data_IF_320151019487
#
_entry.id   IF_320151019487
#
_cell.length_a   1.000
_cell.length_b   1.000
_cell.length_c   1.000
_cell.angle_alpha   90.00
_cell.angle_beta   90.00
_cell.angle_gamma   90.00
#
_symmetry.space_group_name_H-M   'P 1'
#
loop_
_entity.id
_entity.type
_entity.pdbx_description
1 polymer ?
#
# COMPACT_ATOMS: atom_id res chain seq x y z
N UNK A 1 -23.44 57.00 -18.50
CA UNK A 1 -22.87 56.70 -17.03
C UNK A 1 -22.15 55.92 -17.45
N UNK A 2 -20.93 55.50 -17.11
CA UNK A 2 -19.16 55.29 -17.36
C UNK A 2 -19.12 53.43 -17.52
N UNK A 3 -18.71 52.51 -18.93
CA UNK A 3 -18.89 51.26 -18.63
C UNK A 3 -17.79 51.42 -18.18
N UNK A 4 -17.19 50.41 -17.20
CA UNK A 4 -15.87 49.42 -16.71
C UNK A 4 -15.44 48.65 -18.05
N UNK A 5 -14.32 48.14 -17.83
CA UNK A 5 -13.86 47.25 -19.12
C UNK A 5 -13.61 45.64 -17.96
N UNK A 6 -14.29 44.88 -18.62
CA UNK A 6 -13.54 43.41 -18.26
C UNK A 6 -12.14 43.49 -18.14
N UNK A 7 -11.66 42.95 -16.71
CA UNK A 7 -10.37 42.32 -17.09
C UNK A 7 -10.11 41.18 -17.72
N UNK A 8 -9.04 40.85 -18.23
CA UNK A 8 -8.97 39.10 -18.77
C UNK A 8 -8.38 38.45 -17.39
N UNK A 9 -8.69 37.16 -17.66
CA UNK A 9 -8.35 36.10 -16.33
C UNK A 9 -6.83 36.08 -16.53
N UNK A 10 -6.06 36.34 -15.13
CA UNK A 10 -4.62 35.70 -15.32
C UNK A 10 -4.33 34.40 -15.53
N UNK A 11 -3.04 34.36 -16.81
CA UNK A 11 -2.87 32.86 -16.92
C UNK A 11 -1.79 32.83 -15.79
N UNK A 12 -1.99 31.68 -14.81
CA UNK A 12 -0.84 31.04 -14.24
C UNK A 12 -0.26 30.38 -15.47
N UNK A 13 1.15 31.15 -15.76
CA UNK A 13 2.31 30.30 -15.88
C UNK A 13 2.93 29.66 -15.19
N UNK A 14 2.79 28.03 -15.28
CA UNK A 14 3.16 27.02 -14.66
C UNK A 14 5.12 27.28 -15.15
N UNK A 15 5.71 27.53 -15.19
CA UNK A 15 7.14 27.30 -15.36
C UNK A 15 7.35 26.03 -15.05
N UNK A 16 7.34 25.34 -16.02
CA UNK A 16 8.07 23.74 -16.49
C UNK A 16 9.10 23.48 -17.19
N UNK A 17 10.66 23.47 -16.85
CA UNK A 17 11.45 23.02 -17.34
C UNK A 17 13.06 22.77 -16.67
N UNK A 18 12.83 21.70 -15.75
CA UNK A 18 14.54 21.11 -15.98
C UNK A 18 14.07 19.81 -16.70
N UNK A 19 15.10 19.50 -17.75
CA UNK A 19 14.54 18.14 -18.24
C UNK A 19 15.21 17.19 -17.60
N UNK A 20 14.36 15.98 -16.99
CA UNK A 20 14.48 14.75 -16.08
C UNK A 20 15.18 14.23 -17.48
N UNK A 21 16.57 13.44 -16.56
CA UNK A 21 17.33 12.22 -17.18
C UNK A 21 16.62 11.15 -17.67
N UNK A 22 16.57 10.67 -18.76
CA UNK A 22 16.14 9.46 -19.32
C UNK A 22 16.67 8.09 -18.06
N UNK A 23 15.94 7.72 -16.94
CA UNK A 23 16.30 6.67 -16.69
C UNK A 23 15.20 5.61 -17.06
N UNK A 24 15.57 4.85 -18.31
CA UNK A 24 15.14 3.32 -18.86
C UNK A 24 15.79 2.32 -17.62
N UNK A 25 15.20 2.43 -17.02
CA UNK A 25 15.76 0.88 -15.65
C UNK A 25 13.72 1.09 -14.86
N UNK A 26 13.81 -0.22 -14.68
CA UNK A 26 12.93 -0.16 -13.36
C UNK A 26 13.55 0.61 -12.10
N UNK A 27 12.08 1.74 -11.22
CA UNK A 27 12.55 2.16 -10.10
C UNK A 27 12.68 1.13 -9.00
N UNK A 28 14.01 1.55 -8.06
CA UNK A 28 14.87 1.04 -7.22
C UNK A 28 14.30 1.56 -6.12
N UNK A 29 14.16 3.25 -5.89
CA UNK A 29 14.03 4.13 -4.76
C UNK A 29 12.65 4.58 -4.90
N UNK A 30 11.92 5.42 -3.99
CA UNK A 30 11.06 6.28 -4.13
C UNK A 30 10.97 7.59 -4.93
N UNK A 31 12.88 8.02 -5.54
CA UNK A 31 13.27 9.15 -5.57
C UNK A 31 12.79 8.86 -6.86
N UNK A 32 13.04 7.84 -7.93
CA UNK A 32 12.97 7.48 -9.21
C UNK A 32 11.16 6.94 -8.99
N UNK A 33 10.62 7.00 -8.50
CA UNK A 33 9.16 7.05 -8.88
C UNK A 33 8.19 8.35 -8.70
N UNK A 34 8.21 9.32 -7.86
CA UNK A 34 8.34 10.54 -7.02
C UNK A 34 8.79 11.56 -7.85
N UNK A 35 10.24 11.52 -8.36
CA UNK A 35 11.09 12.19 -8.84
C UNK A 35 11.72 13.13 -7.54
N UNK A 36 12.73 13.99 -7.32
CA UNK A 36 13.43 14.88 -6.76
C UNK A 36 12.36 15.91 -6.10
N UNK A 37 12.59 16.24 -4.78
CA UNK A 37 11.77 17.36 -3.94
C UNK A 37 10.26 17.26 -3.80
N UNK A 38 10.12 16.07 -3.41
CA UNK A 38 8.54 15.29 -2.80
C UNK A 38 8.97 14.87 -1.92
N UNK A 39 8.24 14.88 -1.46
CA UNK A 39 7.56 14.56 0.52
C UNK A 39 6.88 13.02 0.40
N UNK A 40 7.20 11.91 1.36
CA UNK A 40 6.48 10.85 0.71
C UNK A 40 5.55 11.01 2.29
N UNK A 41 4.37 10.42 2.59
CA UNK A 41 3.71 10.23 4.15
C UNK A 41 2.78 8.84 3.87
N UNK A 42 3.30 7.55 4.03
CA UNK A 42 2.34 6.61 4.15
C UNK A 42 1.56 5.89 5.07
N UNK A 43 1.09 7.17 6.22
CA UNK A 43 0.15 7.14 7.34
C UNK A 43 -1.23 7.17 7.21
N UNK A 44 -2.45 6.07 7.38
CA UNK A 44 -3.62 6.86 7.25
C UNK A 44 -3.95 7.55 8.30
N UNK A 45 -5.15 8.41 8.25
CA UNK A 45 -5.67 8.91 8.82
C UNK A 45 -6.16 8.17 10.04
N UNK A 46 -5.86 9.16 11.51
CA UNK A 46 -6.74 8.24 12.65
C UNK A 46 -7.91 9.25 13.23
N UNK A 47 -9.01 7.93 13.14
CA UNK A 47 -10.03 8.42 13.49
C UNK A 47 -10.41 8.19 15.37
N UNK A 48 -10.78 9.16 15.99
CA UNK A 48 -10.80 9.34 17.47
C UNK A 48 -11.39 8.23 18.17
N UNK A 49 -10.46 7.24 18.65
CA UNK A 49 -10.65 6.41 19.49
C UNK A 49 -10.11 4.87 18.79
N UNK A 50 -9.59 5.17 17.63
CA UNK A 50 -8.72 3.95 16.77
C UNK A 50 -7.82 3.10 18.23
N UNK A 51 -8.35 1.62 17.66
CA UNK A 51 -7.24 1.16 18.97
C UNK A 51 -5.84 0.43 17.37
N UNK A 52 -6.19 0.76 16.39
CA UNK A 52 -5.29 0.26 15.43
C UNK A 52 -3.58 1.24 15.03
N UNK A 53 -3.85 2.20 16.47
CA UNK A 53 -2.74 3.51 16.18
C UNK A 53 -0.93 2.30 15.76
N UNK A 54 -1.35 1.55 16.62
CA UNK A 54 0.06 0.94 16.00
C UNK A 54 0.40 0.39 14.33
N UNK A 55 -0.84 0.05 14.18
CA UNK A 55 -0.78 -0.39 12.79
C UNK A 55 -0.52 0.72 11.97
N UNK A 56 -1.15 1.61 12.11
CA UNK A 56 -1.05 3.30 11.06
C UNK A 56 0.45 3.42 10.83
N UNK A 57 0.70 3.80 12.45
CA UNK A 57 1.94 4.03 12.19
C UNK A 57 3.20 3.41 11.87
N UNK A 58 3.09 1.91 12.17
CA UNK A 58 3.96 1.03 11.29
C UNK A 58 4.17 1.17 9.77
N UNK A 59 2.52 1.65 9.28
CA UNK A 59 2.67 1.80 7.61
C UNK A 59 3.47 3.36 7.34
N UNK A 60 3.51 3.90 8.15
CA UNK A 60 4.12 4.99 7.83
C UNK A 60 5.94 4.80 8.19
N UNK A 61 6.50 3.84 8.31
CA UNK A 61 7.74 3.44 8.67
C UNK A 61 8.07 2.75 7.19
N UNK A 62 7.27 1.80 6.29
CA UNK A 62 7.60 1.03 5.75
C UNK A 62 8.36 1.82 4.43
N UNK A 63 8.35 3.29 4.05
CA UNK A 63 8.91 3.67 2.95
C UNK A 63 10.58 3.92 3.32
N UNK A 64 10.73 3.78 4.89
CA UNK A 64 12.09 4.11 4.83
C UNK A 64 13.14 3.67 3.94
N UNK A 65 12.78 2.01 3.88
CA UNK A 65 13.50 1.26 3.18
C UNK A 65 13.77 1.40 2.21
N UNK A 66 13.15 2.51 1.22
CA UNK A 66 13.59 2.70 -0.15
C UNK A 66 13.45 3.91 -0.61
N UNK A 67 13.47 4.63 0.58
CA UNK A 67 13.18 6.54 0.13
C UNK A 67 14.63 6.98 -1.15
N UNK A 68 15.61 6.29 -1.05
CA UNK A 68 16.60 7.05 -1.21
C UNK A 68 16.47 8.56 -1.27
N UNK A 69 16.71 9.57 -1.90
CA UNK A 69 16.70 11.06 -1.83
C UNK A 69 14.81 11.27 -1.04
N UNK A 70 14.25 10.77 -1.27
CA UNK A 70 13.26 11.38 -0.78
C UNK A 70 12.86 11.87 0.78
N UNK A 71 12.36 12.64 1.07
CA UNK A 71 11.86 12.94 1.98
C UNK A 71 10.90 12.06 2.36
N UNK A 72 10.80 11.31 3.97
CA UNK A 72 9.38 10.64 4.69
C UNK A 72 9.37 11.14 5.72
N UNK A 73 7.49 11.36 5.80
CA UNK A 73 7.17 11.48 7.29
C UNK A 73 7.01 10.53 8.07
N UNK A 74 7.32 9.64 8.73
CA UNK A 74 7.06 8.38 9.68
C UNK A 74 6.81 8.65 11.12
N UNK A 75 6.68 7.68 11.64
CA UNK A 75 6.72 7.34 12.96
C UNK A 75 7.94 6.85 13.23
N UNK A 76 8.29 7.77 14.43
CA UNK A 76 9.73 7.58 15.26
C UNK A 76 9.88 5.56 15.40
N UNK A 77 8.73 5.33 15.77
CA UNK A 77 9.35 3.22 15.43
C UNK A 77 9.72 2.81 14.78
N UNK A 78 9.86 3.55 13.23
CA UNK A 78 10.88 3.23 12.43
C UNK A 78 11.75 3.62 12.72
N UNK A 79 12.19 4.24 13.17
CA UNK A 79 13.39 5.23 13.03
C UNK A 79 15.09 4.67 13.91
N UNK A 80 14.51 3.60 14.42
CA UNK A 80 15.58 3.04 15.39
C UNK A 80 16.83 2.84 15.28
N UNK A 81 17.52 3.53 15.70
CA UNK A 81 19.18 3.17 14.69
C UNK A 81 19.71 1.86 14.64
N UNK A 82 19.34 1.00 15.51
CA UNK A 82 20.22 -0.28 14.88
C UNK A 82 19.38 -1.14 13.90
N UNK A 83 18.25 -1.05 13.61
CA UNK A 83 17.36 -1.15 12.66
C UNK A 83 17.72 -0.08 11.47
N UNK A 84 17.76 1.08 11.30
CA UNK A 84 18.40 1.90 10.33
C UNK A 84 19.84 1.42 9.72
N UNK A 85 20.69 0.94 10.64
CA UNK A 85 22.02 0.23 10.20
C UNK A 85 21.82 -1.03 9.61
N UNK A 86 20.57 -2.08 10.08
CA UNK A 86 20.57 -3.22 9.61
C UNK A 86 19.88 -3.34 8.25
N UNK A 87 18.82 -2.19 7.78
CA UNK A 87 18.54 -1.58 6.49
C UNK A 87 19.77 -1.47 5.49
N UNK A 88 20.75 -0.50 6.22
CA UNK A 88 21.38 -0.04 5.06
C UNK A 88 22.45 -0.91 4.99
N UNK A 89 23.13 -1.88 6.38
CA UNK A 89 23.87 -2.90 6.10
C UNK A 89 23.22 -4.02 5.10
N UNK A 90 22.12 -3.71 4.90
CA UNK A 90 21.07 -4.91 3.68
C UNK A 90 21.77 -4.24 2.27
N UNK A 91 21.86 -2.82 2.20
CA UNK A 91 22.20 -2.56 0.95
C UNK A 91 21.47 -1.64 0.65
N UNK A 92 20.19 -1.00 1.54
CA UNK A 92 18.82 -0.69 1.03
C UNK A 92 19.70 0.98 0.59
N UNK A 93 18.56 1.38 0.15
CA UNK A 93 18.32 2.66 -0.10
C UNK A 93 18.11 3.35 0.97
N UNK A 94 18.23 3.47 1.91
CA UNK A 94 17.43 4.25 3.13
C UNK A 94 17.88 5.77 2.92
N UNK A 95 16.39 6.46 3.52
CA UNK A 95 16.66 8.11 2.98
C UNK A 95 17.61 8.58 4.65
N UNK A 96 18.20 9.30 4.52
CA UNK A 96 18.73 10.42 5.35
C UNK A 96 17.47 11.51 5.74
N UNK A 97 16.66 11.97 4.71
CA UNK A 97 15.41 13.04 5.06
C UNK A 97 14.46 12.30 5.74
N UNK A 98 14.59 11.69 7.16
CA UNK A 98 13.60 11.09 8.04
C UNK A 98 12.97 12.04 8.90
N UNK A 99 11.49 12.56 8.96
CA UNK A 99 10.86 13.50 9.42
C UNK A 99 9.80 12.91 10.45
N UNK A 100 10.12 12.10 11.44
CA UNK A 100 9.78 11.59 12.63
C UNK A 100 9.39 12.02 13.36
N UNK A 101 7.64 11.72 13.69
CA UNK A 101 6.89 11.83 14.60
C UNK A 101 6.49 10.85 15.94
N UNK A 102 6.24 10.75 17.33
CA UNK A 102 5.41 10.02 18.00
C UNK A 102 4.43 10.02 18.38
N UNK A 103 3.39 11.05 17.78
CA UNK A 103 2.13 11.32 17.72
C UNK A 103 1.07 12.16 17.08
N UNK A 104 0.28 12.41 17.04
CA UNK A 104 -0.67 13.03 16.13
C UNK A 104 0.08 14.81 15.81
N UNK A 105 0.00 15.15 16.95
CA UNK A 105 0.49 16.72 17.01
C UNK A 105 1.85 16.64 16.80
N UNK A 106 3.10 15.46 16.95
CA UNK A 106 4.19 15.82 15.87
C UNK A 106 3.84 15.20 14.33
N UNK A 107 2.90 14.30 14.00
CA UNK A 107 3.18 14.30 12.40
C UNK A 107 2.33 15.46 11.76
N UNK A 108 1.56 15.91 12.65
CA UNK A 108 1.15 17.46 12.00
C UNK A 108 1.98 18.72 12.26
N UNK A 109 2.73 18.47 12.82
CA UNK A 109 4.06 19.30 12.77
C UNK A 109 5.30 19.05 11.52
N UNK A 110 5.25 17.47 11.34
CA UNK A 110 6.11 17.32 10.35
C UNK A 110 5.46 17.51 9.28
N UNK A 111 4.21 17.69 9.16
CA UNK A 111 3.59 18.08 7.56
C UNK A 111 3.61 19.02 7.59
N UNK A 112 3.24 20.55 8.45
CA UNK A 112 3.52 21.57 8.27
C UNK A 112 5.40 22.20 8.08
N UNK A 113 6.18 21.54 8.39
CA UNK A 113 7.44 21.38 8.26
C UNK A 113 7.40 21.41 6.55
N UNK A 114 7.32 19.86 6.16
CA UNK A 114 7.40 19.68 4.91
C UNK A 114 6.84 20.65 3.77
N UNK A 115 5.74 21.41 4.04
CA UNK A 115 5.18 22.74 3.10
C UNK A 115 5.77 23.72 3.62
N UNK A 116 6.04 23.88 5.00
CA UNK A 116 7.21 25.11 4.86
C UNK A 116 8.67 25.12 4.00
N UNK A 117 9.08 23.71 4.08
CA UNK A 117 10.49 23.58 3.41
C UNK A 117 9.67 23.70 1.86
N UNK A 118 8.40 24.40 1.05
CA UNK A 118 8.22 23.82 -0.19
C UNK A 118 8.32 22.60 -0.73
N UNK A 119 8.18 21.69 0.18
CA UNK A 119 7.96 20.22 -0.78
C UNK A 119 6.24 19.78 -0.70
N UNK A 120 5.99 20.11 -2.13
CA UNK A 120 4.97 18.91 -2.27
C UNK A 120 4.90 17.26 -1.65
N UNK A 121 4.27 17.02 -0.90
CA UNK A 121 3.52 15.75 -0.32
C UNK A 121 2.87 15.03 -1.40
N UNK A 122 3.46 13.77 -1.29
CA UNK A 122 2.27 12.35 -1.48
C UNK A 122 2.00 11.89 -0.79
N UNK A 123 0.57 11.68 -0.34
CA UNK A 123 -0.16 11.49 0.95
C UNK A 123 -1.08 10.13 0.28
N UNK A 124 -0.30 8.76 0.93
CA UNK A 124 -0.64 7.64 0.58
C UNK A 124 -2.62 6.99 0.78
N UNK A 125 -2.66 7.78 1.67
CA UNK A 125 -3.86 7.87 1.99
C UNK A 125 -4.84 9.28 2.01
N UNK A 126 -6.17 9.32 2.04
CA UNK A 126 -6.90 10.68 2.39
C UNK A 126 -6.80 11.40 3.64
N UNK A 127 -5.91 12.37 3.73
CA UNK A 127 -5.96 13.29 5.00
C UNK A 127 -7.17 14.27 4.68
N UNK A 128 -7.13 14.90 5.71
CA UNK A 128 -8.37 16.36 5.70
C UNK A 128 -7.42 17.81 5.27
N UNK A 129 -7.70 17.97 4.14
CA UNK A 129 -7.16 19.60 3.65
C UNK A 129 -6.98 20.13 4.82
N UNK A 130 -7.42 20.61 6.22
CA UNK A 130 -6.82 21.18 7.15
C UNK A 130 -5.49 20.99 7.56
N UNK A 131 -5.28 19.81 7.28
CA UNK A 131 -3.57 18.88 7.95
C UNK A 131 -2.40 19.34 6.80
N UNK A 132 -3.27 19.29 5.32
CA UNK A 132 -2.60 19.30 4.03
C UNK A 132 -3.20 19.51 2.89
N UNK A 133 -3.50 20.93 2.63
CA UNK A 133 -4.21 21.96 1.54
C UNK A 133 -3.95 21.20 0.02
N UNK A 134 -4.69 21.09 -0.63
CA UNK A 134 -4.64 20.33 -2.30
C UNK A 134 -3.63 21.23 -3.29
N UNK A 135 -3.31 22.51 -2.94
CA UNK A 135 -2.07 22.89 -3.73
C UNK A 135 -0.55 22.33 -3.41
N UNK A 136 -0.33 22.06 -1.68
CA UNK A 136 0.21 21.46 -1.52
C UNK A 136 0.85 19.17 -1.44
N UNK A 137 0.05 19.14 -2.14
CA UNK A 137 -0.25 17.76 -2.48
C UNK A 137 0.45 17.75 -3.81
N UNK A 138 0.64 16.26 -4.24
CA UNK A 138 1.06 15.20 -5.44
C UNK A 138 -0.12 15.22 -6.27
N UNK A 139 -0.97 14.36 -4.95
CA UNK A 139 -2.41 14.51 -5.37
C UNK A 139 -3.08 14.25 -4.38
N UNK A 140 -4.60 14.55 -4.63
CA UNK A 140 -5.63 15.09 -3.74
C UNK A 140 -6.29 14.12 -3.07
N UNK A 141 -6.61 14.49 -1.91
CA UNK A 141 -6.90 13.54 -0.95
C UNK A 141 -8.34 12.86 -1.28
N UNK A 142 -8.95 13.91 -2.28
CA UNK A 142 -10.47 13.29 -3.13
C UNK A 142 -9.92 12.13 -4.08
N UNK A 143 -9.42 12.34 -4.69
CA UNK A 143 -8.56 11.53 -6.07
C UNK A 143 -8.42 10.02 -5.22
N UNK A 144 -7.03 10.06 -4.38
CA UNK A 144 -6.50 9.02 -3.85
C UNK A 144 -8.54 8.38 -3.12
N UNK A 145 -9.13 8.97 -2.57
CA UNK A 145 -10.00 8.43 -1.72
C UNK A 145 -11.39 7.44 -2.91
N UNK A 146 -11.41 8.39 -3.77
CA UNK A 146 -12.13 7.95 -5.11
C UNK A 146 -11.19 6.57 -5.88
N UNK A 147 -10.29 6.72 -6.02
CA UNK A 147 -9.55 5.62 -6.80
C UNK A 147 -9.60 4.34 -5.80
N UNK A 148 -9.65 4.77 -4.34
CA UNK A 148 -9.82 3.28 -3.49
C UNK A 148 -10.73 3.28 -3.37
N UNK A 149 -11.86 3.90 -3.15
CA UNK A 149 -13.40 3.35 -2.55
C UNK A 149 -13.99 2.20 -3.32
N UNK A 150 -14.13 0.71 -2.84
CA UNK A 150 -14.50 -0.19 -3.93
C UNK A 150 -15.73 0.31 -4.05
N UNK A 151 -16.91 0.76 -4.05
CA UNK A 151 -18.18 1.42 -4.59
C UNK A 151 -17.72 1.79 -6.29
N UNK A 152 -16.31 2.39 -6.35
CA UNK A 152 -15.86 2.83 -7.56
C UNK A 152 -15.61 2.23 -8.42
N UNK A 153 -15.23 0.97 -8.50
CA UNK A 153 -14.33 0.16 -9.12
C UNK A 153 -14.93 -0.20 -10.42
N UNK A 154 -16.45 -0.50 -10.53
CA UNK A 154 -17.17 -0.48 -11.87
C UNK A 154 -16.58 0.49 -12.57
N UNK A 155 -16.41 1.67 -12.20
CA UNK A 155 -16.33 3.31 -13.21
C UNK A 155 -15.07 2.88 -13.73
N UNK A 156 -13.89 2.20 -13.51
CA UNK A 156 -12.49 2.03 -14.10
C UNK A 156 -12.19 0.65 -14.78
N UNK A 157 -13.12 -0.39 -14.32
CA UNK A 157 -13.07 -1.46 -14.88
C UNK A 157 -13.59 -1.86 -15.95
N UNK A 158 -13.13 -2.56 -16.82
CA UNK A 158 -13.84 -2.97 -18.04
C UNK A 158 -15.19 -4.33 -17.60
N UNK A 159 -16.29 -3.76 -17.94
CA UNK A 159 -17.81 -4.86 -17.06
C UNK A 159 -17.29 -6.48 -17.20
N UNK A 160 -16.44 -6.69 -18.21
CA UNK A 160 -16.03 -8.26 -18.57
C UNK A 160 -15.00 -8.92 -17.22
N UNK A 161 -14.17 -7.67 -16.33
CA UNK A 161 -13.52 -8.56 -15.46
C UNK A 161 -14.41 -7.73 -14.04
N UNK A 162 -15.50 -7.81 -14.11
CA UNK A 162 -16.40 -7.40 -12.93
C UNK A 162 -16.58 -9.10 -12.20
N UNK A 163 -16.41 -9.00 -10.99
CA UNK A 163 -17.19 -10.27 -9.92
C UNK A 163 -18.88 -9.54 -10.19
N UNK A 164 -19.68 -10.19 -9.46
CA UNK A 164 -20.98 -9.90 -9.26
C UNK A 164 -21.36 -8.83 -7.91
N UNK A 165 -21.35 -7.91 -8.18
CA UNK A 165 -21.72 -7.28 -6.88
C UNK A 165 -22.90 -6.20 -7.10
N UNK A 166 -23.17 -5.80 -5.66
CA UNK A 166 -23.54 -4.25 -5.75
C UNK A 166 -23.67 -3.37 -4.56
N UNK A 167 -23.74 -2.13 -4.76
CA UNK A 167 -23.56 -1.36 -3.50
C UNK A 167 -25.03 -1.37 -2.72
N UNK A 168 -24.79 -1.09 -1.68
CA UNK A 168 -26.10 -1.40 -0.52
C UNK A 168 -26.00 -0.43 0.46
N UNK A 169 -27.46 0.09 1.41
CA UNK A 169 -26.96 0.88 2.44
C UNK A 169 -27.01 -0.06 3.81
N UNK A 170 -26.73 0.36 5.08
CA UNK A 170 -27.13 -0.16 6.14
C UNK A 170 -27.94 -0.74 5.97
N UNK A 171 -29.68 -0.28 5.90
CA UNK A 171 -30.53 -0.72 5.88
C UNK A 171 -30.90 -2.14 5.27
N UNK A 172 -30.37 -2.26 4.48
CA UNK A 172 -30.25 -3.12 3.19
C UNK A 172 -29.34 -4.54 3.56
N UNK A 173 -28.47 -4.19 4.22
CA UNK A 173 -27.32 -4.94 4.48
C UNK A 173 -27.77 -6.67 4.90
N UNK A 174 -28.79 -6.46 5.61
CA UNK A 174 -28.98 -7.96 6.41
C UNK A 174 -29.85 -8.72 4.85
N UNK A 175 -30.42 -7.89 4.54
CA UNK A 175 -31.53 -8.87 3.44
C UNK A 175 -30.31 -9.07 2.47
N UNK A 176 -29.28 -7.97 1.92
CA UNK A 176 -28.20 -8.36 0.81
C UNK A 176 -27.49 -9.80 1.11
N UNK A 177 -27.24 -9.49 2.52
CA UNK A 177 -25.97 -10.57 2.87
C UNK A 177 -26.81 -11.83 3.98
N UNK A 178 -27.04 -12.90 3.13
CA UNK A 178 -27.82 -13.86 3.97
C UNK A 178 -26.93 -15.04 4.42
N UNK A 179 -27.43 -15.48 5.43
CA UNK A 179 -26.21 -16.65 6.09
C UNK A 179 -26.05 -17.96 4.90
N UNK A 180 -27.12 -18.40 3.79
CA UNK A 180 -27.21 -19.45 3.22
C UNK A 180 -26.29 -19.33 2.26
N UNK A 181 -25.73 -18.33 1.73
CA UNK A 181 -24.93 -17.96 0.98
C UNK A 181 -23.68 -17.35 1.28
N UNK A 182 -22.12 -17.79 0.62
CA UNK A 182 -20.70 -17.17 0.88
C UNK A 182 -20.79 -15.80 -0.17
N UNK A 183 -20.37 -15.02 0.63
CA UNK A 183 -20.10 -13.00 -0.09
C UNK A 183 -18.73 -12.55 0.65
N UNK A 184 -18.63 -11.85 -0.15
CA UNK A 184 -17.78 -10.77 0.64
C UNK A 184 -18.56 -9.38 0.67
N UNK A 185 -18.29 -8.97 2.27
CA UNK A 185 -18.13 -7.48 2.71
C UNK A 185 -17.30 -6.22 2.44
N UNK A 186 -17.23 -5.72 1.29
CA UNK A 186 -16.44 -4.74 1.95
C UNK A 186 -16.42 -2.86 1.77
N UNK A 187 -16.23 -2.10 2.84
CA UNK A 187 -16.14 -1.17 3.15
C UNK A 187 -17.04 -0.40 1.59
N UNK A 188 -17.69 0.97 1.14
CA UNK A 188 -17.77 1.63 0.41
C UNK A 188 -17.46 2.85 1.00
N UNK A 189 -16.24 3.45 1.09
CA UNK A 189 -15.64 4.71 1.82
C UNK A 189 -14.95 5.40 0.61
N UNK A 190 -14.59 6.72 0.80
CA UNK A 190 -13.53 7.55 0.22
C UNK A 190 -11.95 7.47 1.25
N UNK A 191 -12.95 7.04 2.59
CA UNK A 191 -11.70 6.60 4.18
C UNK A 191 -10.72 5.60 3.27
N UNK A 192 -9.55 5.90 2.58
CA UNK A 192 -8.67 4.33 2.24
C UNK A 192 -8.42 4.05 3.50
N UNK A 193 -8.34 2.52 3.37
CA UNK A 193 -8.02 1.92 4.63
C UNK A 193 -6.76 0.45 3.85
N UNK A 194 -6.44 0.13 4.95
CA UNK A 194 -5.27 -1.33 4.97
C UNK A 194 -5.45 -1.94 5.48
N UNK A 195 -4.87 -3.22 4.93
CA UNK A 195 -4.61 -4.43 6.15
C UNK A 195 -5.94 -5.18 6.11
N UNK A 196 -6.74 -5.37 5.51
CA UNK A 196 -8.15 -6.20 5.41
C UNK A 196 -8.68 -5.78 6.07
N UNK A 197 -8.69 -4.65 7.26
CA UNK A 197 -9.88 -4.06 7.95
C UNK A 197 -10.82 -3.33 7.39
N UNK A 198 -11.17 -3.36 5.93
CA UNK A 198 -12.32 -3.24 5.40
C UNK A 198 -12.60 -4.29 4.39
N UNK A 199 -12.45 -5.29 4.41
CA UNK A 199 -12.82 -6.53 3.81
C UNK A 199 -13.31 -8.02 5.02
N UNK A 200 -14.47 -8.60 4.59
CA UNK A 200 -15.29 -9.42 5.66
C UNK A 200 -15.76 -10.47 4.45
N UNK A 201 -15.29 -11.97 4.81
CA UNK A 201 -15.38 -12.95 3.78
C UNK A 201 -16.64 -14.10 4.93
N UNK A 202 -17.79 -13.94 4.35
CA UNK A 202 -18.67 -15.10 4.93
C UNK A 202 -19.03 -16.30 4.05
N UNK A 203 -18.90 -17.29 4.92
CA UNK A 203 -19.21 -18.83 4.66
C UNK A 203 -20.69 -19.48 4.67
N UNK A 204 -20.92 -19.53 3.41
CA UNK A 204 -22.61 -20.38 3.52
C UNK A 204 -23.01 -21.28 5.14
N UNK A 205 -23.84 -21.06 5.49
CA UNK A 205 -24.42 -21.64 6.51
C UNK A 205 -23.75 -21.52 7.90
N UNK A 206 -22.25 -20.31 7.70
CA UNK A 206 -21.84 -19.64 9.49
C UNK A 206 -23.29 -18.64 9.92
N UNK A 207 -23.08 -18.09 11.33
CA UNK A 207 -23.66 -16.97 11.67
C UNK A 207 -23.03 -15.64 11.21
N UNK A 208 -23.75 -15.14 10.44
CA UNK A 208 -23.27 -13.54 9.53
C UNK A 208 -22.90 -13.12 11.21
N UNK A 209 -22.12 -12.42 11.32
CA UNK A 209 -21.12 -11.11 12.71
C UNK A 209 -20.84 -10.36 11.80
N UNK A 210 -21.24 -8.93 11.64
CA UNK A 210 -20.89 -7.94 10.90
C UNK A 210 -19.68 -7.55 11.77
N UNK A 211 -18.66 -6.98 10.77
CA UNK A 211 -17.36 -6.69 11.07
C UNK A 211 -17.74 -4.85 11.51
N UNK A 212 -17.34 -4.31 12.88
CA UNK A 212 -16.83 -3.27 13.21
C UNK A 212 -17.30 -2.44 12.47
N UNK A 213 -16.64 -1.76 11.25
CA UNK A 213 -16.33 -1.02 10.24
C UNK A 213 -18.09 -0.75 9.77
N UNK A 214 -19.42 -1.83 9.62
CA UNK A 214 -20.60 -1.44 9.80
C UNK A 214 -21.11 -0.43 10.51
N UNK A 215 -20.75 -0.59 11.63
CA UNK A 215 -21.23 0.63 12.60
C UNK A 215 -20.83 2.02 12.40
N UNK A 216 -19.88 2.33 11.48
CA UNK A 216 -19.43 3.25 11.20
C UNK A 216 -19.81 3.50 9.68
N UNK A 217 -20.10 2.92 9.03
CA UNK A 217 -20.44 3.22 7.45
C UNK A 217 -21.91 3.50 6.92
N UNK A 218 -22.25 4.33 6.38
CA UNK A 218 -23.25 4.55 5.69
C UNK A 218 -23.83 2.79 4.43
N UNK A 219 -22.78 2.90 3.70
CA UNK A 219 -22.66 1.81 2.37
C UNK A 219 -21.92 1.06 2.29
N UNK A 220 -21.80 0.17 1.44
CA UNK A 220 -21.14 -1.51 1.32
C UNK A 220 -21.34 -1.96 0.10
N UNK A 221 -20.50 -2.51 -0.13
CA UNK A 221 -19.99 -3.77 -1.14
C UNK A 221 -20.49 -4.43 -0.94
N UNK A 222 -21.55 -5.67 -1.24
CA UNK A 222 -21.94 -7.03 -1.23
C UNK A 222 -21.49 -7.25 -2.69
N UNK A 223 -20.30 -8.60 -2.78
CA UNK A 223 -19.65 -8.82 -3.46
C UNK A 223 -19.97 -10.49 -4.03
N UNK A 224 -19.93 -11.38 -4.84
CA UNK A 224 -19.81 -12.65 -5.09
C UNK A 224 -18.77 -13.28 -4.13
N UNK A 225 -18.73 -14.32 -3.27
CA UNK A 225 -17.59 -15.48 -3.44
C UNK A 225 -16.79 -15.97 -4.11
N UNK A 226 -15.84 -15.57 -4.75
CA UNK A 226 -15.22 -15.86 -5.10
C UNK A 226 -14.22 -17.59 -5.35
N UNK A 227 -14.26 -18.41 -6.05
CA UNK A 227 -12.80 -19.35 -6.10
C UNK A 227 -12.05 -19.43 -6.52
N UNK A 228 -10.72 -18.69 -6.22
CA UNK A 228 -9.85 -18.25 -6.91
C UNK A 228 -8.70 -19.67 -7.41
N UNK A 229 -8.09 -19.69 -9.00
CA UNK A 229 -7.29 -20.95 -9.36
C UNK A 229 -5.69 -19.77 -8.74
N UNK A 230 -5.86 -18.77 -9.36
CA UNK A 230 -4.86 -17.62 -8.80
C UNK A 230 -5.13 -16.25 -8.57
N UNK A 231 -4.40 -15.50 -7.55
CA UNK A 231 -4.61 -14.29 -7.38
C UNK A 231 -3.71 -13.49 -7.05
N UNK A 232 -3.17 -12.63 -8.20
CA UNK A 232 -2.24 -11.49 -8.48
C UNK A 232 -2.11 -10.50 -8.03
N UNK A 233 -1.31 -9.66 -7.34
CA UNK A 233 -1.03 -8.30 -7.22
C UNK A 233 -0.12 -7.58 -8.06
N UNK A 234 -0.53 -7.23 -9.13
CA UNK A 234 -0.28 -6.01 -10.45
C UNK A 234 0.20 -4.92 -9.92
N UNK A 235 1.80 -4.90 -9.42
CA UNK A 235 2.25 -3.44 -9.13
C UNK A 235 2.48 -2.45 -9.99
N UNK A 236 1.79 -1.12 -10.03
CA UNK A 236 2.23 -0.34 -11.17
C UNK A 236 3.03 0.99 -10.68
N UNK A 237 3.10 1.82 -11.52
CA UNK A 237 3.71 3.71 -10.91
C UNK A 237 2.90 4.28 -12.25
N UNK A 238 2.78 5.40 -11.85
CA UNK A 238 2.77 7.02 -12.45
C UNK A 238 4.08 8.09 -12.10
N UNK A 239 5.00 7.83 -12.83
CA UNK A 239 5.79 9.21 -11.93
C UNK A 239 5.67 10.73 -12.83
N UNK A 240 6.22 11.01 -12.77
CA UNK A 240 5.84 12.97 -13.05
C UNK A 240 5.58 12.91 -14.56
N UNK A 241 5.68 12.53 -15.18
CA UNK A 241 5.28 12.16 -16.67
C UNK A 241 3.66 11.69 -17.40
N UNK A 242 3.17 11.74 -15.91
CA UNK A 242 1.72 10.39 -16.27
C UNK A 242 1.94 9.25 -16.82
N UNK A 243 3.10 9.28 -17.05
CA UNK A 243 2.89 7.67 -17.70
C UNK A 243 2.87 6.32 -17.21
N UNK A 244 1.83 5.00 -17.04
CA UNK A 244 1.70 4.38 -16.03
C UNK A 244 2.47 3.31 -16.57
N UNK A 245 2.85 2.88 -15.83
CA UNK A 245 4.03 1.57 -16.08
C UNK A 245 3.90 0.29 -15.09
N UNK A 246 4.24 -0.70 -15.66
CA UNK A 246 3.93 -1.87 -14.55
C UNK A 246 5.50 -1.86 -14.20
N UNK A 247 5.73 -2.71 -13.00
CA UNK A 247 6.55 -2.29 -11.90
C UNK A 247 7.15 -3.95 -12.09
N UNK A 248 5.67 -4.79 -11.78
CA UNK A 248 5.61 -5.98 -11.54
C UNK A 248 4.31 -6.86 -11.14
N UNK A 249 4.38 -8.16 -11.63
CA UNK A 249 3.39 -9.26 -11.32
C UNK A 249 4.17 -9.57 -10.28
N UNK A 250 3.07 -9.61 -8.70
CA UNK A 250 3.21 -10.43 -7.91
C UNK A 250 2.05 -11.54 -7.75
N UNK A 251 2.34 -12.42 -6.55
CA UNK A 251 0.98 -13.64 -6.15
C UNK A 251 0.60 -13.20 -4.85
N UNK A 252 -0.47 -12.72 -4.25
CA UNK A 252 -0.84 -12.68 -3.74
C UNK A 252 -1.33 -14.11 -2.44
N UNK A 253 -0.69 -14.73 -1.34
CA UNK A 253 -0.78 -15.46 -0.68
C UNK A 253 -2.15 -15.37 0.06
N UNK A 254 -2.96 -16.30 0.02
CA UNK A 254 -4.42 -16.04 0.97
C UNK A 254 -4.20 -17.44 1.89
N UNK A 255 -4.76 -17.02 3.55
CA UNK A 255 -4.79 -18.70 3.92
C UNK A 255 -6.35 -19.02 3.34
N UNK A 256 -6.80 -20.64 3.49
CA UNK A 256 -8.15 -21.55 3.74
C UNK A 256 -9.37 -20.85 3.57
N UNK A 257 -9.47 -19.50 4.10
CA UNK A 257 -10.53 -18.95 4.33
C UNK A 257 -10.61 -17.54 3.24
N UNK A 258 -9.64 -17.53 2.83
CA UNK A 258 -9.56 -16.17 1.69
C UNK A 258 -8.61 -14.77 2.10
N UNK A 259 -8.48 -15.51 3.24
CA UNK A 259 -7.37 -13.81 3.90
C UNK A 259 -6.00 -13.72 3.32
N UNK A 260 -5.39 -12.35 3.16
CA UNK A 260 -4.53 -12.06 2.89
C UNK A 260 -3.30 -12.38 3.91
N UNK A 261 -2.06 -13.38 3.50
CA UNK A 261 -1.31 -13.74 4.74
C UNK A 261 0.15 -13.05 3.74
N UNK A 262 0.23 -12.79 3.21
CA UNK A 262 1.62 -12.69 2.45
C UNK A 262 1.67 -12.14 0.78
N UNK A 263 2.73 -11.65 0.56
CA UNK A 263 2.90 -11.67 -1.26
C UNK A 263 3.78 -12.54 -1.75
N UNK A 264 4.31 -13.13 -2.56
CA UNK A 264 5.15 -14.31 -3.47
C UNK A 264 5.35 -12.78 -4.72
N UNK A 265 7.55 -13.59 -4.86
CA UNK A 265 7.37 -12.28 -5.51
C UNK A 265 8.66 -12.96 -6.23
N UNK A 266 9.25 -12.39 -7.62
CA UNK A 266 9.73 -13.05 -8.47
C UNK A 266 8.88 -14.19 -9.74
N UNK A 267 9.38 -15.49 -9.34
CA UNK A 267 9.06 -16.36 -10.78
C UNK A 267 7.73 -16.62 -10.24
N UNK A 268 6.80 -15.77 -10.36
CA UNK A 268 5.28 -15.98 -10.19
C UNK A 268 4.42 -16.11 -11.95
N UNK A 269 3.35 -16.81 -11.96
CA UNK A 269 2.45 -16.59 -13.19
C UNK A 269 2.29 -15.85 -13.53
N UNK A 270 2.46 -15.23 -14.79
CA UNK A 270 1.69 -13.98 -15.07
C UNK A 270 0.38 -14.11 -15.41
N UNK A 271 0.02 -13.27 -15.28
CA UNK A 271 -2.08 -13.23 -15.63
C UNK A 271 -1.89 -12.94 -17.27
N UNK A 272 -3.10 -13.24 -17.68
CA UNK A 272 -3.56 -13.25 -19.32
C UNK A 272 -3.46 -11.94 -19.64
N UNK A 273 -2.84 -12.12 -20.79
CA UNK A 273 -2.47 -10.38 -21.37
C UNK A 273 -3.14 -9.42 -21.31
N UNK A 274 -4.53 -9.88 -21.87
CA UNK A 274 -5.73 -8.98 -21.73
C UNK A 274 -6.22 -8.25 -20.23
N UNK A 275 -5.75 -8.98 -19.24
CA UNK A 275 -5.78 -8.74 -17.87
C UNK A 275 -5.30 -7.65 -17.65
N UNK A 276 -3.56 -8.05 -18.21
CA UNK A 276 -2.53 -6.97 -17.83
C UNK A 276 -2.64 -5.75 -18.21
N UNK A 277 -3.33 -5.85 -19.53
CA UNK A 277 -3.96 -4.78 -20.46
C UNK A 277 -4.75 -3.78 -19.70
N UNK A 278 -5.37 -4.57 -18.78
CA UNK A 278 -6.79 -3.55 -18.25
C UNK A 278 -6.28 -2.69 -17.21
N UNK A 279 -5.15 -3.49 -16.51
CA UNK A 279 -4.52 -3.25 -15.56
C UNK A 279 -3.61 -1.51 -15.70
N UNK A 280 -2.75 -1.90 -16.87
CA UNK A 280 -2.29 -0.75 -17.34
C UNK A 280 -3.19 0.56 -17.91
N UNK A 281 -4.08 0.08 -18.81
CA UNK A 281 -5.38 0.78 -18.91
C UNK A 281 -6.23 2.10 -17.81
N UNK A 282 -6.21 0.97 -16.67
CA UNK A 282 -6.57 1.53 -15.07
C UNK A 282 -5.93 2.52 -14.84
N UNK A 283 -4.22 2.17 -14.58
CA UNK A 283 -3.38 2.63 -14.38
C UNK A 283 -3.67 4.45 -14.89
N UNK A 284 -3.52 4.00 -16.51
CA UNK A 284 -3.42 5.33 -17.23
C UNK A 284 -4.78 6.28 -17.04
N UNK A 285 -5.97 5.23 -17.06
CA UNK A 285 -7.13 6.47 -16.73
C UNK A 285 -6.93 7.33 -15.56
N UNK A 286 -6.20 6.53 -14.07
CA UNK A 286 -5.83 7.43 -13.29
C UNK A 286 -4.79 8.62 -13.66
N UNK A 287 -3.67 8.06 -13.96
CA UNK A 287 -2.52 9.23 -14.88
C UNK A 287 -3.18 10.21 -15.32
N UNK A 288 -4.43 10.11 -15.62
CA UNK A 288 -5.22 11.57 -16.94
C UNK A 288 -6.04 12.13 -16.24
N UNK A 289 -6.42 11.68 -14.89
CA UNK A 289 -7.43 12.50 -13.84
C UNK A 289 -6.17 13.19 -12.61
N UNK A 290 -4.65 12.80 -12.70
CA UNK A 290 -4.08 13.57 -11.83
C UNK A 290 -3.07 12.39 -10.80
N UNK A 291 -3.20 11.44 -11.02
CA UNK A 291 -2.47 10.41 -9.89
C UNK A 291 -1.29 10.51 -10.31
N UNK A 292 -0.32 10.13 -9.43
CA UNK A 292 0.65 10.26 -9.00
C UNK A 292 1.66 9.00 -8.23
N UNK A 293 2.38 8.14 -8.29
CA UNK A 293 2.86 7.06 -7.38
C UNK A 293 2.90 6.10 -7.13
N UNK A 294 3.11 5.43 -6.41
CA UNK A 294 2.55 3.77 -6.55
C UNK A 294 1.10 3.17 -6.29
N UNK A 295 0.72 2.12 -7.15
CA UNK A 295 -0.32 1.29 -6.86
C UNK A 295 -0.33 -0.10 -7.20
N UNK A 296 -1.22 -0.81 -6.73
CA UNK A 296 -1.41 -2.30 -6.91
C UNK A 296 -2.74 -2.24 -7.07
N UNK A 297 -2.82 -2.94 -8.20
CA UNK A 297 -4.29 -4.02 -8.90
C UNK A 297 -4.23 -5.10 -8.38
N UNK A 298 -5.19 -5.88 -7.65
CA UNK A 298 -5.52 -7.01 -7.44
C UNK A 298 -6.59 -7.58 -7.78
N UNK A 299 -5.75 -9.18 -8.72
CA UNK A 299 -6.59 -9.33 -9.88
C UNK A 299 -7.03 -11.01 -9.48
N UNK A 300 -7.75 -11.73 -10.12
CA UNK A 300 -7.50 -13.19 -10.21
C UNK A 300 -7.93 -13.70 -11.34
N UNK A 301 -8.01 -15.16 -11.36
CA UNK A 301 -8.72 -15.96 -12.30
C UNK A 301 -9.60 -17.23 -11.64
N UNK A 302 -10.63 -17.35 -11.79
CA UNK A 302 -11.44 -18.43 -10.78
C UNK A 302 -10.95 -19.57 -11.10
N UNK A 303 -11.70 -21.00 -10.59
CA UNK A 303 -11.64 -22.14 -11.03
C UNK A 303 -12.10 -22.49 -12.64
N UNK A 304 -13.13 -21.61 -12.69
CA UNK A 304 -13.98 -21.45 -13.91
C UNK A 304 -13.22 -20.81 -14.81
N UNK A 305 -11.95 -20.49 -14.48
CA UNK A 305 -11.68 -19.67 -15.87
C UNK A 305 -11.77 -17.99 -15.98
N UNK A 306 -12.84 -17.56 -15.40
CA UNK A 306 -13.07 -16.31 -15.09
C UNK A 306 -11.78 -15.21 -15.12
N UNK A 307 -11.47 -14.00 -15.56
CA UNK A 307 -10.61 -13.04 -14.73
C UNK A 307 -11.52 -11.91 -14.31
N UNK A 308 -11.29 -11.61 -12.87
CA UNK A 308 -11.79 -10.45 -12.02
C UNK A 308 -10.90 -9.43 -11.43
N UNK A 309 -11.19 -8.22 -11.31
CA UNK A 309 -10.62 -7.63 -11.06
C UNK A 309 -11.37 -6.82 -9.18
N UNK A 310 -10.21 -7.17 -8.43
CA UNK A 310 -10.86 -7.29 -6.84
C UNK A 310 -10.84 -6.06 -5.90
N UNK A 311 -9.92 -5.24 -6.57
CA UNK A 311 -9.44 -4.04 -5.81
C UNK A 311 -8.03 -3.42 -6.43
N UNK A 312 -8.30 -1.92 -6.41
CA UNK A 312 -7.65 -1.29 -7.38
C UNK A 312 -6.44 -0.49 -6.51
N UNK A 313 -5.84 -0.45 -5.37
CA UNK A 313 -5.16 -0.02 -4.41
C UNK A 313 -4.43 1.23 -4.90
N UNK A 314 -4.81 2.53 -4.95
CA UNK A 314 -3.90 3.40 -5.50
C UNK A 314 -3.19 4.31 -4.46
N UNK A 315 -2.29 3.50 -3.79
CA UNK A 315 -1.05 3.53 -2.84
C UNK A 315 -0.26 2.73 -2.49
N UNK A 316 0.95 3.41 -1.92
CA UNK A 316 2.04 2.20 -1.56
C UNK A 316 1.40 0.98 -0.76
N UNK A 317 1.60 -0.11 -1.21
CA UNK A 317 0.71 -1.50 -0.33
C UNK A 317 1.74 -2.44 0.38
N UNK A 318 1.39 -3.31 1.07
CA UNK A 318 2.47 -4.63 1.13
C UNK A 318 2.93 -5.27 0.01
N UNK A 319 3.11 -5.40 -1.55
CA UNK A 319 3.93 -5.44 -2.35
C UNK A 319 4.80 -4.49 -2.79
N UNK A 320 4.80 -3.03 -2.88
CA UNK A 320 5.75 -2.42 -3.02
C UNK A 320 6.78 -1.89 -2.52
N UNK A 321 6.93 -1.60 -1.46
CA UNK A 321 8.02 -1.42 -0.63
C UNK A 321 9.05 -2.78 -1.00
N UNK A 322 8.66 -4.28 -0.21
CA UNK A 322 9.32 -5.36 -0.66
C UNK A 322 10.15 -5.72 -2.35
N UNK A 323 9.49 -4.98 -3.42
CA UNK A 323 9.54 -5.29 -4.60
C UNK A 323 10.50 -4.03 -5.17
N UNK A 324 10.49 -3.21 -4.81
CA UNK A 324 11.65 -1.95 -4.53
C UNK A 324 12.90 -2.46 -3.75
N UNK A 325 12.66 -3.00 -3.15
CA UNK A 325 13.68 -3.27 -2.11
C UNK A 325 14.62 -4.55 -3.03
N UNK A 326 13.62 -5.68 -3.54
CA UNK A 326 14.61 -6.23 -4.43
C UNK A 326 14.97 -5.70 -5.81
N UNK A 327 14.32 -5.13 -5.75
CA UNK A 327 14.86 -4.26 -7.18
C UNK A 327 16.27 -3.37 -7.23
N UNK A 328 15.94 -3.02 -6.28
CA UNK A 328 17.64 -2.27 -5.03
C UNK A 328 19.05 -3.08 -4.88
N UNK A 329 18.32 -4.55 -4.57
CA UNK A 329 19.48 -4.82 -3.86
C UNK A 329 19.55 -6.57 -4.36
N UNK A 330 18.89 -7.11 -4.67
CA UNK A 330 18.71 -8.58 -5.02
C UNK A 330 17.62 -8.52 -6.45
N UNK A 331 18.56 -7.79 -7.45
CA UNK A 331 17.74 -7.91 -8.59
C UNK A 331 17.38 -9.40 -9.25
N UNK A 332 18.86 -10.33 -8.87
CA UNK A 332 19.03 -11.36 -9.54
C UNK A 332 17.66 -12.43 -8.89
N UNK A 333 17.56 -11.51 -7.53
CA UNK A 333 16.18 -12.80 -6.63
C UNK A 333 14.50 -11.92 -7.66
N UNK A 334 14.59 -11.07 -8.20
CA UNK A 334 13.56 -11.36 -9.51
C UNK A 334 13.12 -12.23 -10.21
N UNK A 335 14.40 -13.46 -10.61
CA UNK A 335 14.47 -14.13 -11.83
C UNK A 335 14.33 -16.03 -10.36
N UNK A 336 13.87 -15.30 -9.10
CA UNK A 336 14.19 -16.35 -7.65
C UNK A 336 12.93 -16.65 -7.64
N UNK A 337 12.74 -17.24 -6.12
CA UNK A 337 11.67 -17.08 -5.31
C UNK A 337 11.74 -16.53 -4.22
N UNK A 338 10.28 -15.91 -3.67
CA UNK A 338 10.92 -14.68 -2.68
C UNK A 338 8.96 -14.91 -1.92
N UNK A 339 9.21 -14.46 -0.39
CA UNK A 339 8.09 -14.61 -0.18
C UNK A 339 7.86 -13.16 0.90
N UNK A 340 6.98 -12.25 1.00
CA UNK A 340 6.83 -11.62 2.17
C UNK A 340 6.96 -12.09 3.56
N UNK A 341 7.13 -12.30 4.73
CA UNK A 341 6.57 -12.06 6.27
C UNK A 341 6.50 -11.45 6.73
N UNK A 342 5.39 -10.94 7.66
CA UNK A 342 5.32 -10.15 8.80
C UNK A 342 5.77 -10.90 10.12
N UNK A 343 6.48 -9.81 10.90
CA UNK A 343 6.64 -10.76 12.61
C UNK A 343 6.32 -9.39 13.07
N UNK A 344 5.58 -10.04 14.37
CA UNK A 344 4.72 -9.06 15.32
C UNK A 344 5.16 -9.89 16.49
N UNK A 345 5.68 -8.91 17.54
CA UNK A 345 5.76 -9.35 19.02
C UNK A 345 5.55 -8.42 19.83
N UNK A 346 5.11 -8.74 21.25
CA UNK A 346 5.25 -8.31 22.04
C UNK A 346 6.64 -7.94 23.06
N UNK A 347 7.44 -7.31 22.75
CA UNK A 347 9.18 -7.51 22.97
C UNK A 347 9.35 -6.24 22.36
N UNK A 348 10.55 -5.95 22.69
CA UNK A 348 11.45 -4.61 22.03
C UNK A 348 12.29 -4.80 21.01
N UNK A 349 12.41 -4.40 19.84
CA UNK A 349 12.72 -4.49 18.52
C UNK A 349 13.66 -5.36 18.02
N UNK A 350 15.09 -4.69 19.41
CA UNK A 350 16.00 -5.75 19.82
C UNK A 350 15.86 -7.15 19.37
N UNK A 351 14.68 -7.43 20.36
CA UNK A 351 14.83 -9.09 20.48
C UNK A 351 14.11 -9.47 19.07
N UNK A 352 13.48 -9.12 18.28
CA UNK A 352 13.22 -9.26 16.97
C UNK A 352 14.42 -9.56 15.83
N UNK A 353 15.15 -8.46 16.14
CA UNK A 353 16.24 -8.41 15.41
C UNK A 353 17.40 -9.54 15.41
N UNK A 354 17.58 -9.86 16.98
CA UNK A 354 18.25 -11.09 17.16
C UNK A 354 17.73 -12.34 17.25
N UNK A 355 16.46 -12.10 17.07
CA UNK A 355 15.84 -13.68 16.46
C UNK A 355 15.78 -13.74 14.83
N UNK A 356 15.85 -13.12 13.83
CA UNK A 356 16.27 -12.79 12.76
C UNK A 356 17.96 -13.07 11.90
N UNK A 357 18.58 -12.53 13.00
CA UNK A 357 19.83 -12.33 13.05
C UNK A 357 20.64 -13.79 12.04
N UNK A 358 20.18 -14.74 12.83
CA UNK A 358 20.58 -16.35 12.13
C UNK A 358 20.52 -16.41 10.18
N UNK A 359 19.46 -16.04 10.28
CA UNK A 359 18.51 -15.96 8.95
C UNK A 359 19.58 -15.03 7.96
N UNK A 360 19.83 -13.76 8.67
CA UNK A 360 20.25 -12.54 7.75
C UNK A 360 21.41 -13.29 7.56
N UNK A 361 22.08 -13.47 8.63
CA UNK A 361 23.51 -14.26 8.36
C UNK A 361 23.87 -15.14 7.43
N UNK A 362 23.07 -15.89 7.21
CA UNK A 362 22.80 -17.20 6.44
C UNK A 362 22.84 -16.50 5.17
N UNK A 363 22.11 -15.28 4.59
CA UNK A 363 21.35 -14.64 3.39
C UNK A 363 20.50 -15.25 2.79
N UNK A 364 19.45 -15.73 3.32
CA UNK A 364 18.14 -15.75 2.77
C UNK A 364 16.96 -15.20 2.98
N UNK A 365 17.29 -13.81 3.67
CA UNK A 365 15.94 -13.18 4.31
C UNK A 365 16.72 -11.55 4.10
N UNK A 366 15.85 -11.00 3.85
CA UNK A 366 15.93 -9.07 3.84
C UNK A 366 15.07 -8.58 4.30
N UNK A 367 15.33 -7.49 5.79
CA UNK A 367 14.68 -6.80 6.23
C UNK A 367 14.29 -5.76 5.20
N UNK A 368 12.91 -5.59 4.96
CA UNK A 368 12.13 -4.32 4.31
C UNK A 368 11.15 -3.39 5.23
N UNK A 369 11.09 -3.49 6.27
CA UNK A 369 10.57 -2.22 7.34
C UNK A 369 10.52 -3.01 8.65
N UNK A 370 10.76 -1.99 9.84
CA UNK A 370 10.73 -2.10 11.25
C UNK A 370 9.94 -1.16 11.75
N UNK A 371 9.08 -1.37 13.03
CA UNK A 371 8.46 -0.56 13.65
C UNK A 371 8.13 -0.97 15.26
N UNK A 372 8.95 -0.23 15.97
CA UNK A 372 9.08 -0.51 17.30
C UNK A 372 7.87 0.85 18.27
N UNK A 373 7.15 0.39 19.23
CA UNK A 373 6.06 1.47 19.24
C UNK A 373 6.85 2.17 20.85
N UNK A 374 7.92 1.31 21.37
CA UNK A 374 8.52 1.98 22.54
C UNK A 374 9.22 3.10 22.04
N UNK A 375 9.08 3.46 21.29
CA UNK A 375 9.63 4.79 20.17
C UNK A 375 8.94 5.54 20.06
N UNK A 376 7.28 5.51 20.59
CA UNK A 376 6.33 6.31 19.98
C UNK A 376 5.47 6.69 21.49
N UNK A 377 4.68 7.49 21.61
CA UNK A 377 3.72 7.63 22.89
C UNK A 377 2.68 6.54 22.97
N UNK A 378 2.57 5.87 22.81
CA UNK A 378 1.42 4.37 21.72
C UNK A 378 1.79 3.66 23.44
N UNK A 379 0.80 3.32 24.30
CA UNK A 379 1.12 2.68 25.53
C UNK A 379 1.41 0.63 25.29
N UNK A 380 0.69 0.57 24.08
CA UNK A 380 1.12 -0.90 23.70
C UNK A 380 2.60 -1.30 23.51
N UNK A 381 3.66 -2.01 24.11
CA UNK A 381 4.66 -2.24 23.55
C UNK A 381 4.69 -3.55 22.62
N UNK A 382 4.96 -3.22 21.43
CA UNK A 382 4.87 -3.99 20.09
C UNK A 382 5.68 -3.56 19.58
N UNK A 383 6.33 -4.65 18.90
CA UNK A 383 7.34 -4.70 17.61
C UNK A 383 7.13 -5.33 16.50
N UNK A 384 7.34 -4.93 15.32
CA UNK A 384 7.22 -5.19 13.94
C UNK A 384 8.20 -5.21 13.25
N UNK A 385 8.53 -6.64 12.07
CA UNK A 385 9.36 -6.67 10.78
C UNK A 385 8.48 -7.11 9.97
N UNK A 386 9.31 -6.00 9.02
CA UNK A 386 8.70 -6.84 7.24
C UNK A 386 9.87 -7.37 7.01
N UNK A 387 10.00 -8.52 6.57
CA UNK A 387 11.27 -9.12 5.84
C UNK A 387 10.21 -9.80 4.45
N UNK A 388 11.63 -10.02 4.00
CA UNK A 388 11.49 -10.85 1.95
C UNK A 388 12.24 -12.01 2.86
N UNK A 389 11.94 -13.20 2.66
CA UNK A 389 12.18 -14.78 2.71
C UNK A 389 12.95 -15.07 1.19
N UNK A 390 14.10 -15.24 1.03
CA UNK A 390 14.56 -15.91 -0.26
C UNK A 390 15.17 -17.35 -0.52
N UNK A 391 14.82 -18.04 -1.50
CA UNK A 391 15.49 -19.32 -1.63
C UNK A 391 15.60 -20.05 -2.94
N UNK A 392 16.10 -20.96 -3.05
CA UNK A 392 16.00 -21.75 -4.47
C UNK A 392 14.98 -22.49 -5.04
N UNK A 393 14.02 -22.23 -4.51
CA UNK A 393 12.76 -23.35 -5.07
C UNK A 393 11.51 -23.10 -4.00
N UNK A 394 9.84 -23.23 -4.11
CA UNK A 394 9.00 -22.61 -3.66
C UNK A 394 9.49 -23.33 -1.93
N UNK A 395 9.85 -24.71 -2.20
CA UNK A 395 9.68 -25.40 -0.72
C UNK A 395 10.78 -24.76 0.11
N UNK A 396 12.27 -24.52 0.02
CA UNK A 396 13.12 -23.46 0.74
C UNK A 396 12.50 -22.37 1.31
N UNK A 397 11.34 -21.79 0.54
CA UNK A 397 11.43 -20.52 0.84
C UNK A 397 9.79 -20.35 1.96
N UNK A 398 9.27 -21.70 1.67
CA UNK A 398 8.34 -22.10 2.31
C UNK A 398 8.84 -22.67 4.21
N UNK A 399 10.11 -23.61 3.84
CA UNK A 399 10.44 -24.16 5.02
C UNK A 399 11.65 -22.83 5.98
N UNK A 400 11.97 -22.25 4.71
CA UNK A 400 12.72 -20.88 5.47
C UNK A 400 11.85 -20.11 6.00
N UNK A 401 10.42 -19.54 5.86
CA UNK A 401 9.74 -18.50 6.32
C UNK A 401 8.76 -19.25 7.73
N UNK A 402 8.67 -20.70 7.41
CA UNK A 402 8.06 -21.62 8.40
C UNK A 402 9.27 -21.51 9.87
N UNK A 403 10.09 -21.61 9.53
CA UNK A 403 11.38 -22.06 10.78
C UNK A 403 11.57 -20.52 11.83
N UNK A 404 11.04 -19.27 11.16
CA UNK A 404 10.93 -17.87 11.45
C UNK A 404 9.52 -17.44 12.14
N UNK A 405 8.65 -17.92 11.88
CA UNK A 405 7.24 -18.12 12.28
C UNK A 405 7.49 -19.01 13.53
N UNK A 406 8.25 -20.29 13.37
CA UNK A 406 7.47 -21.45 14.29
C UNK A 406 8.16 -20.94 16.10
N UNK A 407 9.54 -20.14 15.55
CA UNK A 407 10.36 -19.79 17.25
C UNK A 407 9.88 -18.59 17.81
N UNK A 408 8.60 -18.22 17.76
CA UNK A 408 7.60 -17.31 18.82
C UNK A 408 7.49 -18.00 19.93
#
# INVERSE_FOLDING_TARGET
>A
MRGRPDSPPREHVISISTPLPPAVGAPRALTDVYGPGVAVCARPAVTAGNRHRNTVDALSARPIAVAGDTTVICSAGGTDPALLAQLRDGGLPVGDDLRDFRDEAGFAARVAEAMADGLPISMEYPHPTALCPDERVVKTAHLVGYLNNKATISTFVAPRFHARRSVVTRADLDEAAPAEKSWVLKAATNDAHGGSLDVYLHEAGDQVAFPAFTDLLGEFVIEEYLYLARNWGVQLYVGPDAVARLLAVTEQRVDDTGVYVGGRFGLVSAPPADLLAECLAITQRAADVGYRGLCSLDCAETLDGQLVMLDLNFRITSGSIPLLALQSVRPDALDGYAESLKLTAAAPLADLLAHVRPALNAGGVLITSGHDTTRTDNPVVLSTLQLLVFGDDPDDVTARRSALELTR
#
